data_IF_815085954262
#
_entry.id   IF_815085954262
#
_cell.length_a   1.000
_cell.length_b   1.000
_cell.length_c   1.000
_cell.angle_alpha   90.00
_cell.angle_beta   90.00
_cell.angle_gamma   90.00
#
_symmetry.space_group_name_H-M   'P 1'
#
loop_
_entity.id
_entity.type
_entity.pdbx_description
1 polymer ?
#
# COMPACT_ATOMS: atom_id res chain seq x y z
N UNK A 1 13.34 -8.97 16.64
CA UNK A 1 11.42 -8.72 15.92
C UNK A 1 11.62 -9.03 14.82
N UNK A 2 11.45 -10.53 14.29
CA UNK A 2 11.11 -10.89 13.15
C UNK A 2 9.66 -9.94 12.40
N UNK A 3 10.50 -9.38 11.43
CA UNK A 3 10.23 -8.46 10.42
C UNK A 3 8.83 -9.69 9.31
N UNK A 4 7.45 -9.06 10.05
CA UNK A 4 6.29 -9.49 9.40
C UNK A 4 6.14 -9.05 8.47
N UNK A 5 6.35 -9.62 6.63
CA UNK A 5 6.35 -9.14 5.50
C UNK A 5 4.65 -9.40 5.07
N UNK A 6 4.03 -8.36 5.00
CA UNK A 6 2.52 -8.38 4.30
C UNK A 6 2.59 -7.81 2.48
N UNK A 7 1.95 -8.52 1.99
CA UNK A 7 2.13 -7.88 0.74
C UNK A 7 0.81 -7.39 0.02
N UNK A 8 0.74 -6.45 -0.59
CA UNK A 8 -0.70 -5.96 -1.64
C UNK A 8 -0.69 -6.91 -2.52
N UNK A 9 0.50 -7.15 -3.46
CA UNK A 9 -0.15 -7.97 -4.39
C UNK A 9 0.85 -8.80 -4.70
N UNK A 10 0.26 -9.99 -5.27
CA UNK A 10 1.03 -11.23 -5.71
C UNK A 10 1.23 -11.34 -7.04
N UNK A 11 2.36 -12.25 -7.51
CA UNK A 11 2.15 -12.41 -8.70
C UNK A 11 2.29 -14.41 -9.38
N UNK A 12 1.39 -14.72 -9.83
CA UNK A 12 0.84 -16.00 -10.23
C UNK A 12 2.06 -16.57 -10.54
N UNK A 13 2.42 -17.68 -10.11
CA UNK A 13 3.80 -18.41 -10.91
C UNK A 13 5.08 -18.00 -9.75
N UNK A 14 4.98 -16.95 -9.47
CA UNK A 14 6.50 -16.36 -8.88
C UNK A 14 6.19 -16.72 -6.96
N UNK A 15 7.52 -16.51 -6.61
CA UNK A 15 7.40 -16.79 -4.91
C UNK A 15 7.77 -15.73 -4.61
N UNK A 16 7.10 -15.14 -3.00
CA UNK A 16 6.32 -13.92 -2.22
C UNK A 16 8.25 -13.57 -2.17
N UNK A 17 9.28 -13.06 -2.73
CA UNK A 17 10.66 -12.39 -3.33
C UNK A 17 10.15 -11.46 -4.44
N UNK A 18 9.15 -12.17 -5.45
CA UNK A 18 8.90 -11.25 -6.48
C UNK A 18 7.60 -10.33 -5.94
N UNK A 19 7.01 -10.52 -4.75
CA UNK A 19 5.42 -9.97 -4.51
C UNK A 19 5.77 -8.50 -3.86
N UNK A 20 4.71 -7.66 -4.37
CA UNK A 20 5.10 -6.38 -3.81
C UNK A 20 4.40 -6.38 -2.48
N UNK A 21 5.21 -5.51 -1.38
CA UNK A 21 5.09 -5.68 -0.18
C UNK A 21 3.88 -4.32 0.08
N UNK A 22 3.06 -4.58 1.35
CA UNK A 22 2.04 -3.50 1.53
C UNK A 22 2.39 -2.25 2.11
N UNK A 23 3.51 -1.90 2.53
CA UNK A 23 3.75 -0.65 2.85
C UNK A 23 4.45 0.14 1.77
N UNK A 24 5.15 -0.85 0.82
CA UNK A 24 5.77 0.42 -0.40
C UNK A 24 4.43 0.79 -1.16
N UNK A 25 3.56 -0.42 -1.32
CA UNK A 25 2.15 -0.13 -2.29
C UNK A 25 1.59 1.25 -1.37
N UNK A 26 1.24 1.50 -0.04
CA UNK A 26 0.33 2.49 0.37
C UNK A 26 1.31 3.48 0.96
N UNK A 27 2.61 3.50 0.75
CA UNK A 27 3.51 4.81 0.50
C UNK A 27 3.34 5.49 -1.16
N UNK A 28 4.27 4.33 -2.11
CA UNK A 28 3.67 4.84 -3.12
C UNK A 28 2.33 5.32 -3.61
N UNK A 29 1.44 4.84 -3.53
CA UNK A 29 0.05 4.87 -3.86
C UNK A 29 -0.17 6.67 -2.83
N UNK A 30 -0.17 6.96 -1.54
CA UNK A 30 -0.07 7.83 -0.57
C UNK A 30 0.63 8.64 -1.73
N UNK A 31 2.23 9.36 -2.53
CA UNK A 31 2.72 9.76 -3.00
C UNK A 31 1.64 10.49 -4.41
N UNK A 32 1.63 9.43 -4.84
CA UNK A 32 0.47 9.77 -6.35
C UNK A 32 -0.48 10.41 -5.86
N UNK A 33 -1.49 9.71 -5.21
CA UNK A 33 -2.28 10.51 -4.35
C UNK A 33 -2.56 11.58 -3.88
N UNK A 34 -1.36 12.14 -3.10
CA UNK A 34 -1.11 13.26 -2.86
C UNK A 34 -0.74 14.49 -4.13
N UNK A 35 0.23 13.97 -5.08
CA UNK A 35 0.02 15.05 -6.23
C UNK A 35 -1.15 14.90 -7.36
N UNK A 36 -2.05 14.41 -7.27
CA UNK A 36 -3.03 14.93 -7.99
C UNK A 36 -4.35 15.69 -7.24
N UNK A 37 -4.28 15.15 -5.72
CA UNK A 37 -5.26 16.04 -4.69
C UNK A 37 -4.09 17.61 -4.59
N UNK A 38 -2.89 17.85 -4.96
CA UNK A 38 -2.68 19.02 -4.73
C UNK A 38 -3.06 20.09 -5.92
N UNK A 39 -3.78 19.47 -7.09
CA UNK A 39 -4.42 20.16 -7.96
C UNK A 39 -5.76 21.07 -7.74
N UNK A 40 -6.29 20.91 -6.19
CA UNK A 40 -7.37 21.18 -5.46
C UNK A 40 -6.80 21.72 -3.94
N UNK A 41 -6.40 22.09 -3.62
CA UNK A 41 -5.53 22.21 -2.40
C UNK A 41 -6.11 21.13 -1.46
N UNK A 42 -5.79 19.86 -1.94
CA UNK A 42 -6.01 18.88 -0.91
C UNK A 42 -4.76 17.46 -0.85
N UNK A 43 -3.81 18.43 -0.86
CA UNK A 43 -2.33 17.19 -0.65
C UNK A 43 -2.56 16.27 0.10
N UNK A 44 -2.51 17.01 1.01
CA UNK A 44 -2.26 15.97 2.91
C UNK A 44 -3.34 14.84 2.50
N UNK A 45 -4.70 15.34 2.39
CA UNK A 45 -6.23 14.32 2.92
C UNK A 45 -5.32 13.48 1.71
N UNK A 46 -5.19 13.50 0.40
CA UNK A 46 -5.04 12.65 -0.63
C UNK A 46 -4.10 11.23 -0.33
N UNK A 47 -2.39 12.07 0.51
CA UNK A 47 -1.48 11.19 1.11
C UNK A 47 -2.71 10.15 2.16
N UNK A 48 -3.04 11.10 2.72
CA UNK A 48 -3.32 9.95 4.02
C UNK A 48 -4.72 9.39 3.37
N UNK A 49 -5.67 9.40 2.45
CA UNK A 49 -6.29 8.40 1.48
C UNK A 49 -5.51 7.58 0.95
N UNK A 50 -4.48 7.47 0.27
CA UNK A 50 -3.63 6.51 -0.32
C UNK A 50 -3.23 5.94 0.74
N UNK A 51 -2.07 6.01 2.12
CA UNK A 51 -2.12 5.78 2.67
C UNK A 51 -2.69 4.68 3.53
N UNK A 52 -3.98 5.03 3.80
CA UNK A 52 -4.85 4.08 4.15
C UNK A 52 -5.91 3.50 3.18
N UNK A 53 -6.17 3.51 2.20
CA UNK A 53 -6.94 2.92 1.25
C UNK A 53 -6.88 1.28 1.53
N UNK A 54 -5.95 0.45 1.85
CA UNK A 54 -5.42 -0.95 1.81
C UNK A 54 -5.37 -0.94 3.20
N UNK A 55 -5.55 -0.58 4.26
CA UNK A 55 -4.97 -1.09 5.48
C UNK A 55 -5.50 -2.00 5.81
N UNK A 56 -7.18 -2.61 5.43
CA UNK A 56 -7.43 -3.99 5.34
C UNK A 56 -6.57 -4.89 5.51
N UNK A 57 -5.86 -4.86 4.39
CA UNK A 57 -4.78 -5.74 3.77
C UNK A 57 -3.46 -6.23 4.92
N UNK A 58 -3.41 -5.69 6.14
CA UNK A 58 -3.04 -6.61 7.09
C UNK A 58 -3.39 -7.23 8.38
N UNK A 59 -4.49 -7.89 7.71
CA UNK A 59 -5.68 -8.60 8.57
C UNK A 59 -4.72 -10.09 8.30
N UNK A 60 -4.72 -10.85 8.86
CA UNK A 60 -4.62 -12.14 8.64
C UNK A 60 -5.25 -12.91 7.51
N UNK A 61 -6.58 -12.67 7.76
CA UNK A 61 -7.44 -12.74 6.49
C UNK A 61 -7.00 -12.97 4.91
N UNK A 62 -6.40 -11.55 5.00
CA UNK A 62 -6.17 -10.91 3.58
C UNK A 62 -4.46 -11.38 3.33
N UNK A 63 -3.92 -11.79 4.48
CA UNK A 63 -2.57 -12.50 4.12
C UNK A 63 -2.53 -13.81 4.04
N UNK A 64 -3.08 -14.56 3.94
CA UNK A 64 -3.45 -16.30 3.40
C UNK A 64 -3.07 -16.38 2.21
#
# INVERSE_FOLDING_TARGET
MEDTKYYAHSIEGKSKSDWHLLKKHLEDTAKLAAEFASSFGMKKLGSVAGLLHDIGKYSHEFQR
#
